data_IF_701943341003
#
_entry.id   IF_701943341003
#
_cell.length_a   1.000
_cell.length_b   1.000
_cell.length_c   1.000
_cell.angle_alpha   90.00
_cell.angle_beta   90.00
_cell.angle_gamma   90.00
#
_symmetry.space_group_name_H-M   'P 1'
#
loop_
_entity.id
_entity.type
_entity.pdbx_description
1 polymer ?
#
# COMPACT_ATOMS: atom_id res chain seq x y z
N UNK A 1 27.09 6.48 7.59
CA UNK A 1 26.28 6.26 6.91
C UNK A 1 24.67 6.20 7.61
N UNK A 2 24.18 6.67 7.47
CA UNK A 2 22.77 6.46 7.90
C UNK A 2 21.71 5.87 7.65
N UNK A 3 21.99 4.70 8.90
CA UNK A 3 20.85 3.54 8.89
C UNK A 3 19.39 4.05 9.04
N UNK A 4 19.26 4.90 8.24
CA UNK A 4 17.47 5.06 8.34
C UNK A 4 16.89 4.46 6.88
N UNK A 5 15.76 4.09 7.29
CA UNK A 5 15.08 3.61 5.75
C UNK A 5 14.62 5.02 4.92
N UNK A 6 14.49 5.21 3.81
CA UNK A 6 14.20 6.03 2.91
C UNK A 6 13.14 6.00 3.39
N UNK A 7 12.98 7.69 3.44
CA UNK A 7 11.45 8.26 3.95
C UNK A 7 10.55 8.49 3.02
N UNK A 8 11.63 8.76 1.40
CA UNK A 8 10.46 8.91 0.03
C UNK A 8 9.78 7.56 -0.33
N UNK A 9 10.06 6.26 0.20
CA UNK A 9 10.15 4.93 -0.06
C UNK A 9 8.11 4.79 1.52
N UNK A 10 8.99 5.18 2.39
CA UNK A 10 7.54 5.18 3.06
C UNK A 10 6.61 6.02 2.99
N UNK A 11 6.96 7.39 2.65
CA UNK A 11 5.54 8.22 1.78
C UNK A 11 4.94 7.63 0.75
N UNK A 12 6.05 6.87 -0.52
CA UNK A 12 5.34 6.24 -1.58
C UNK A 12 4.48 5.08 -0.66
N UNK A 13 4.80 4.40 -0.13
CA UNK A 13 3.92 3.36 0.97
C UNK A 13 2.35 4.12 1.49
N UNK A 14 3.12 5.20 1.98
CA UNK A 14 1.83 5.90 2.77
C UNK A 14 0.30 6.45 1.53
N UNK A 15 1.54 6.58 0.25
CA UNK A 15 -0.12 7.35 -0.64
C UNK A 15 -0.86 5.78 -1.13
N UNK A 16 -0.21 4.92 -1.58
CA UNK A 16 -1.22 4.15 -1.64
C UNK A 16 -1.70 3.14 -0.90
N UNK A 17 -1.11 2.44 0.21
CA UNK A 17 -1.29 1.65 0.83
C UNK A 17 -2.86 2.04 1.91
N UNK A 18 -3.89 1.48 2.53
CA UNK A 18 -4.41 1.88 3.18
C UNK A 18 -4.15 1.65 4.93
N UNK A 19 -4.26 2.69 5.55
CA UNK A 19 -3.63 2.88 6.89
C UNK A 19 -3.56 2.13 8.17
N UNK A 20 -4.49 1.12 8.02
CA UNK A 20 -4.96 -0.38 8.48
C UNK A 20 -3.67 -1.31 8.07
N UNK A 21 -3.23 -1.66 6.76
CA UNK A 21 -2.21 -2.07 6.38
C UNK A 21 -0.83 -1.85 6.77
N UNK A 22 -1.05 -0.39 6.41
CA UNK A 22 0.68 0.27 6.53
C UNK A 22 1.23 0.48 7.46
N UNK A 23 0.65 0.47 8.56
CA UNK A 23 1.47 0.13 10.11
C UNK A 23 2.04 -0.91 9.79
N UNK A 24 1.28 -2.33 10.12
CA UNK A 24 2.14 -3.31 9.93
C UNK A 24 3.12 -3.85 8.52
N UNK A 25 2.76 -3.32 7.40
CA UNK A 25 3.68 -3.51 6.35
C UNK A 25 5.38 -2.46 6.73
N UNK A 26 4.52 -1.59 7.35
CA UNK A 26 5.76 -0.65 7.81
C UNK A 26 6.53 -0.87 8.62
N UNK A 27 6.56 -1.55 9.86
CA UNK A 27 7.06 -2.16 10.36
C UNK A 27 7.79 -3.33 10.35
N UNK A 28 7.60 -4.15 9.56
CA UNK A 28 8.05 -5.44 8.54
C UNK A 28 9.28 -4.91 7.46
N UNK A 29 8.81 -3.84 6.71
CA UNK A 29 10.11 -3.60 6.28
C UNK A 29 11.18 -2.63 6.81
N UNK A 30 10.67 -1.93 8.11
CA UNK A 30 11.61 -1.03 8.71
C UNK A 30 12.77 -2.52 9.23
N UNK A 31 12.07 -3.15 10.32
CA UNK A 31 12.79 -4.75 10.61
C UNK A 31 13.92 -5.23 9.71
N UNK A 32 13.56 -5.63 8.05
CA UNK A 32 13.93 -6.46 7.84
C UNK A 32 14.94 -5.45 7.23
N UNK A 33 14.96 -4.37 6.52
CA UNK A 33 15.85 -3.01 6.37
C UNK A 33 16.57 -3.30 7.70
N UNK A 34 16.84 -3.27 9.05
CA UNK A 34 17.58 -3.15 9.63
C UNK A 34 18.46 -4.28 9.90
N UNK A 35 17.89 -5.59 9.53
CA UNK A 35 18.28 -6.72 9.31
C UNK A 35 19.37 -6.20 8.37
N UNK A 36 18.97 -6.21 7.23
CA UNK A 36 19.49 -6.09 5.95
C UNK A 36 21.15 -5.00 5.89
N UNK A 37 20.49 -3.95 6.58
CA UNK A 37 21.85 -2.85 6.64
C UNK A 37 23.03 -3.41 7.35
N UNK A 38 22.49 -4.25 8.70
CA UNK A 38 23.26 -4.48 9.37
C UNK A 38 24.49 -6.04 8.53
N UNK A 39 23.51 -6.60 7.88
CA UNK A 39 24.66 -7.95 7.34
C UNK A 39 25.25 -7.57 6.30
N UNK A 40 24.14 -6.82 4.97
CA UNK A 40 24.55 -6.99 3.57
C UNK A 40 25.23 -5.08 3.57
N UNK A 41 25.06 -4.29 3.89
CA UNK A 41 25.20 -2.93 4.47
C UNK A 41 24.27 -2.05 3.60
N UNK A 42 24.40 -0.74 4.13
CA UNK A 42 23.19 0.26 4.06
C UNK A 42 22.55 0.01 2.24
N UNK A 43 23.79 0.59 1.28
CA UNK A 43 22.92 0.45 0.19
C UNK A 43 22.36 -0.23 -0.50
N UNK A 44 22.67 -1.88 0.01
CA UNK A 44 21.81 -2.85 -0.52
C UNK A 44 20.43 -3.04 -0.23
N UNK A 45 20.95 -2.60 1.38
CA UNK A 45 19.45 -2.59 2.37
C UNK A 45 18.52 -1.40 1.41
N UNK A 46 18.74 -0.34 0.98
CA UNK A 46 18.05 0.66 0.28
C UNK A 46 17.40 0.22 -0.76
N UNK A 47 18.31 -0.24 -1.88
CA UNK A 47 18.11 -0.82 -3.29
C UNK A 47 16.00 -2.27 -2.55
N UNK A 48 17.19 -3.00 -1.90
CA UNK A 48 15.79 -4.02 -1.32
C UNK A 48 14.88 -2.95 -0.95
N UNK A 49 14.73 -2.70 0.28
CA UNK A 49 13.62 -1.95 0.67
C UNK A 49 12.47 -1.24 -0.48
N UNK A 50 12.89 -0.47 -1.82
CA UNK A 50 12.59 -0.05 -3.00
C UNK A 50 11.68 -1.15 -3.41
N UNK A 51 12.47 -2.17 -3.87
CA UNK A 51 12.09 -3.65 -4.53
C UNK A 51 10.93 -4.09 -3.70
N UNK A 52 10.81 -4.41 -2.39
CA UNK A 52 9.81 -4.50 -1.48
C UNK A 52 8.75 -4.00 -1.69
N UNK A 53 8.90 -2.55 -1.48
CA UNK A 53 7.99 -1.31 -1.35
C UNK A 53 7.62 -1.06 -2.96
N UNK A 54 8.11 -1.77 -4.18
CA UNK A 54 7.02 -1.63 -5.49
C UNK A 54 6.74 -3.37 -5.27
N UNK A 55 6.88 -3.94 -4.70
CA UNK A 55 6.78 -5.54 -4.74
C UNK A 55 5.39 -4.89 -3.72
N UNK A 56 4.90 -4.64 -3.20
CA UNK A 56 3.77 -4.56 -2.13
C UNK A 56 2.69 -3.43 -3.61
N UNK A 57 2.62 -2.96 -4.46
CA UNK A 57 2.34 -1.90 -5.18
C UNK A 57 1.77 -2.88 -6.37
N UNK A 58 1.12 -4.22 -6.08
CA UNK A 58 -0.25 -5.06 -6.26
C UNK A 58 -1.19 -4.68 -5.94
N UNK A 59 -2.25 -4.83 -6.92
CA UNK A 59 -3.56 -4.18 -6.42
C UNK A 59 -4.32 -5.30 -5.31
N UNK A 60 -3.80 -6.10 -5.16
CA UNK A 60 -4.14 -7.29 -3.45
C UNK A 60 -4.09 -5.97 -2.31
N UNK A 61 -2.87 -5.16 -2.25
CA UNK A 61 -2.43 -4.22 -0.98
C UNK A 61 -3.21 -3.26 -1.09
N UNK A 62 -3.06 -2.65 -2.58
CA UNK A 62 -3.93 -1.24 -2.94
C UNK A 62 -5.56 -1.43 -2.81
N UNK A 63 -6.00 -2.68 -2.90
CA UNK A 63 -7.69 -2.51 -2.61
C UNK A 63 -7.69 -2.59 -1.35
N UNK A 64 -8.38 -1.26 -1.20
CA UNK A 64 -9.52 -1.04 -0.01
C UNK A 64 -10.39 -1.97 0.30
N UNK A 65 -10.16 -3.05 0.70
CA UNK A 65 -11.60 -3.47 1.41
C UNK A 65 -12.85 -3.04 0.98
N UNK A 66 -13.85 -3.50 0.19
CA UNK A 66 -15.12 -2.49 -0.28
C UNK A 66 -15.71 -2.38 0.80
N UNK A 67 -16.11 -0.91 1.39
CA UNK A 67 -16.91 -1.32 2.47
C UNK A 67 -18.34 -2.21 2.44
N UNK A 68 -18.22 -2.43 3.89
CA UNK A 68 -19.38 -3.50 3.99
C UNK A 68 -20.76 -3.22 3.89
N UNK A 69 -21.17 -2.07 3.59
CA UNK A 69 -21.89 -1.46 2.74
C UNK A 69 -21.50 -1.37 1.12
N UNK A 70 -22.35 -1.77 0.08
CA UNK A 70 -22.29 -2.10 -1.24
C UNK A 70 -23.35 -0.43 -1.11
N UNK A 71 -22.86 0.46 -1.24
CA UNK A 71 -23.73 1.36 -1.72
C UNK A 71 -24.12 1.48 -2.84
N UNK A 72 -25.14 -0.23 -2.99
CA UNK A 72 -25.90 -0.28 -4.17
C UNK A 72 -27.09 1.15 -4.20
N UNK A 73 -27.54 1.21 -5.23
CA UNK A 73 -28.92 1.76 -5.64
C UNK A 73 -28.79 3.45 -6.05
N UNK A 74 -27.61 4.56 -6.17
CA UNK A 74 -27.74 5.40 -6.73
C UNK A 74 -27.77 5.78 -8.39
N UNK A 75 -27.61 4.73 -9.05
CA UNK A 75 -27.92 4.48 -10.10
C UNK A 75 -28.71 3.15 -10.51
N UNK A 76 -29.74 3.26 -10.12
CA UNK A 76 -31.12 2.23 -10.49
C UNK A 76 -31.86 2.50 -12.23
N UNK A 77 -30.68 2.06 -13.55
CA UNK A 77 -31.07 2.24 -14.70
C UNK A 77 -32.01 1.02 -14.85
N UNK A 78 -32.80 0.72 -14.10
CA UNK A 78 -34.08 0.27 -13.82
C UNK A 78 -35.39 1.51 -13.55
N UNK A 79 -34.84 2.45 -12.92
CA UNK A 79 -36.27 3.73 -12.81
C UNK A 79 -35.71 4.13 -13.80
N UNK A 80 -35.45 4.62 -14.65
CA UNK A 80 -35.02 5.52 -15.77
C UNK A 80 -35.61 5.03 -17.59
N UNK A 81 -35.65 2.93 -16.69
CA UNK A 81 -36.57 2.49 -18.46
C UNK A 81 -37.94 2.99 -18.14
N UNK A 82 -38.63 2.77 -16.94
CA UNK A 82 -40.02 3.22 -16.76
C UNK A 82 -40.59 4.39 -17.00
N UNK A 83 -39.56 5.79 -17.55
CA UNK A 83 -40.02 6.90 -18.21
C UNK A 83 -39.78 6.88 -19.55
N UNK A 84 -39.34 5.71 -20.00
CA UNK A 84 -39.54 5.98 -21.73
C UNK A 84 -40.54 4.96 -21.99
N UNK A 85 -41.78 4.68 -21.78
CA UNK A 85 -42.32 3.80 -21.88
C UNK A 85 -44.08 4.85 -21.62
#
# INVERSE_FOLDING_TARGET
MSMKPPRLADRFLQFFCAPHLLEEVQGDLHEEFEYQAKHAGARRARWRYWRDVLGFLQPRYIKRKPSQYPQTYLFSLNMIRNYFK
#
